data_IF_324100870544
#
_entry.id   IF_324100870544
#
_cell.length_a   1.000
_cell.length_b   1.000
_cell.length_c   1.000
_cell.angle_alpha   90.00
_cell.angle_beta   90.00
_cell.angle_gamma   90.00
#
_symmetry.space_group_name_H-M   'P 1'
#
loop_
_entity.id
_entity.type
_entity.pdbx_description
1 polymer ?
#
# COMPACT_ATOMS: atom_id res chain seq x y z
N UNK A 1 50.51 14.25 21.74
CA UNK A 1 49.10 14.43 21.44
C UNK A 1 49.31 14.12 19.62
N UNK A 2 48.86 13.15 19.43
CA UNK A 2 48.92 12.88 17.42
C UNK A 2 47.91 13.48 17.09
N UNK A 3 47.74 14.72 16.18
CA UNK A 3 46.85 15.23 15.74
C UNK A 3 46.52 14.21 14.36
N UNK A 4 45.32 13.24 14.88
CA UNK A 4 44.93 11.95 13.73
C UNK A 4 43.46 12.97 12.77
N UNK A 5 43.18 13.58 11.74
CA UNK A 5 42.95 13.91 10.74
C UNK A 5 41.06 13.73 10.85
N UNK A 6 40.45 14.32 11.28
CA UNK A 6 38.87 13.83 11.36
C UNK A 6 38.33 13.48 10.34
N UNK A 7 38.77 13.39 8.91
CA UNK A 7 38.38 12.51 7.44
C UNK A 7 38.63 10.55 8.07
N UNK A 8 39.38 10.63 9.30
CA UNK A 8 39.98 9.38 8.63
C UNK A 8 39.35 8.54 10.32
N UNK A 9 38.34 9.23 11.16
CA UNK A 9 38.04 9.25 11.90
C UNK A 9 36.42 8.63 11.28
N UNK A 10 35.86 9.70 10.44
CA UNK A 10 34.24 8.87 10.26
C UNK A 10 34.69 8.24 9.18
N UNK A 11 35.63 7.27 8.77
CA UNK A 11 35.48 5.79 7.93
C UNK A 11 35.29 4.62 8.89
N UNK A 12 35.85 4.61 10.22
CA UNK A 12 35.55 4.21 10.92
C UNK A 12 35.07 3.85 12.53
N UNK A 13 34.14 4.69 12.54
CA UNK A 13 33.10 4.84 13.44
C UNK A 13 32.41 4.00 12.98
N UNK A 14 31.71 2.94 14.04
CA UNK A 14 30.26 1.88 13.77
C UNK A 14 29.59 2.78 13.73
N UNK A 15 29.36 3.88 14.59
CA UNK A 15 28.12 4.81 14.31
C UNK A 15 27.76 5.79 12.95
N UNK A 16 29.14 5.45 12.30
CA UNK A 16 28.47 6.32 10.96
C UNK A 16 27.71 5.64 9.87
N UNK A 17 28.30 4.45 10.30
CA UNK A 17 27.71 3.23 8.87
C UNK A 17 27.00 2.56 9.86
N UNK A 18 26.10 2.59 11.18
CA UNK A 18 24.96 2.39 11.51
C UNK A 18 23.53 3.49 10.98
N UNK A 19 24.51 4.87 10.99
CA UNK A 19 23.40 5.94 10.41
C UNK A 19 22.92 6.17 9.02
N UNK A 20 24.39 6.04 8.17
CA UNK A 20 24.07 6.06 6.82
C UNK A 20 23.03 4.15 6.72
N UNK A 21 23.36 3.28 7.31
CA UNK A 21 22.45 1.97 6.98
C UNK A 21 21.09 2.60 7.12
N UNK A 22 21.05 2.88 8.57
CA UNK A 22 19.46 4.35 8.76
C UNK A 22 18.72 4.88 8.11
N UNK A 23 19.80 5.51 7.42
CA UNK A 23 19.03 6.83 6.52
C UNK A 23 18.96 5.24 4.89
N UNK A 24 19.27 4.56 4.54
CA UNK A 24 19.18 4.00 3.28
C UNK A 24 18.03 3.03 3.66
N UNK A 25 17.84 2.17 4.99
CA UNK A 25 16.75 1.89 5.15
C UNK A 25 14.99 2.90 5.77
N UNK A 26 15.19 3.76 6.04
CA UNK A 26 14.18 5.15 5.76
C UNK A 26 13.73 5.56 4.50
N UNK A 27 14.68 5.77 3.96
CA UNK A 27 14.66 6.18 1.99
C UNK A 27 13.86 5.13 1.54
N UNK A 28 14.45 3.65 1.75
CA UNK A 28 13.85 2.79 1.32
C UNK A 28 12.23 2.36 1.13
N UNK A 29 12.01 2.27 2.64
CA UNK A 29 10.68 2.32 3.26
C UNK A 29 9.84 3.72 2.80
N UNK A 30 10.16 5.04 2.35
CA UNK A 30 9.50 5.87 1.62
C UNK A 30 9.90 5.65 0.25
N UNK A 31 10.59 5.41 -0.32
CA UNK A 31 10.32 4.97 -1.55
C UNK A 31 9.32 3.90 -2.24
N UNK A 32 9.48 2.97 -1.34
CA UNK A 32 8.34 1.80 -1.40
C UNK A 32 7.07 2.26 -1.03
N UNK A 33 6.73 3.49 -0.24
CA UNK A 33 5.71 3.75 -0.34
C UNK A 33 4.98 4.85 -1.21
N UNK A 34 6.32 5.26 -2.07
CA UNK A 34 5.84 5.73 -3.43
C UNK A 34 5.43 5.68 -4.80
N UNK A 35 6.34 4.11 -4.98
CA UNK A 35 5.92 3.20 -6.19
C UNK A 35 4.61 2.69 -5.78
N UNK A 36 3.67 2.25 -5.22
CA UNK A 36 2.85 1.45 -4.96
C UNK A 36 1.67 2.16 -3.90
N UNK A 37 0.69 3.39 -4.70
CA UNK A 37 -0.14 3.40 -3.72
C UNK A 37 -1.13 2.54 -2.35
N UNK A 38 -0.81 2.13 -1.66
CA UNK A 38 -1.26 1.42 0.04
C UNK A 38 -0.89 0.40 -0.11
N UNK A 39 0.91 0.42 -1.00
CA UNK A 39 1.68 -0.93 -0.82
C UNK A 39 1.86 -1.71 0.73
N UNK A 40 2.07 -1.14 1.71
CA UNK A 40 2.46 -0.87 3.07
C UNK A 40 1.12 -1.42 3.73
N UNK A 41 0.07 -0.25 3.59
CA UNK A 41 -1.43 -1.67 3.83
C UNK A 41 -1.94 -2.35 3.49
N UNK A 42 -1.40 -2.76 2.05
CA UNK A 42 -1.83 -4.29 1.65
C UNK A 42 -1.28 -5.22 2.11
N UNK A 43 0.06 -5.27 2.09
CA UNK A 43 1.40 -6.82 1.86
C UNK A 43 1.53 -6.54 3.33
N UNK A 44 2.29 -5.32 3.72
CA UNK A 44 3.22 -5.16 5.04
C UNK A 44 2.27 -4.71 6.67
N UNK A 45 1.48 -4.58 6.74
CA UNK A 45 0.75 -4.07 7.88
C UNK A 45 0.20 -4.99 8.47
N UNK A 46 0.24 -5.21 9.65
CA UNK A 46 -0.91 -5.91 10.23
C UNK A 46 -2.10 -5.54 10.09
N UNK A 47 -2.06 -4.40 10.28
CA UNK A 47 -3.95 -3.85 10.38
C UNK A 47 -4.29 -4.15 8.95
N UNK A 48 -3.60 -4.12 7.98
CA UNK A 48 -4.11 -4.32 6.45
C UNK A 48 -4.86 -5.62 7.00
N UNK A 49 -3.70 -7.04 6.92
CA UNK A 49 -4.84 -7.85 7.45
C UNK A 49 -6.19 -8.41 8.42
N UNK A 50 -5.98 -7.32 9.32
CA UNK A 50 -7.07 -7.17 10.25
C UNK A 50 -8.32 -6.73 9.63
N UNK A 51 -8.28 -5.63 8.73
CA UNK A 51 -9.39 -4.83 7.94
C UNK A 51 -9.78 -5.49 6.94
N UNK A 52 -8.69 -6.72 6.33
CA UNK A 52 -9.39 -7.44 5.23
C UNK A 52 -10.11 -8.58 5.71
N UNK A 53 -9.47 -8.76 6.98
CA UNK A 53 -10.74 -9.87 7.47
C UNK A 53 -12.06 -9.68 8.24
N UNK A 54 -12.00 -8.49 8.52
CA UNK A 54 -13.07 -7.59 9.14
C UNK A 54 -14.13 -7.28 7.49
N UNK A 55 -13.01 -6.75 6.70
CA UNK A 55 -13.89 -6.55 5.34
C UNK A 55 -14.58 -8.02 4.88
N UNK A 56 -14.15 -8.86 4.42
CA UNK A 56 -15.08 -10.33 4.52
C UNK A 56 -16.49 -10.29 5.36
N UNK A 57 -16.35 -10.05 6.62
CA UNK A 57 -17.30 -9.74 7.70
C UNK A 57 -18.43 -8.78 7.18
N UNK A 58 -18.01 -8.17 6.50
CA UNK A 58 -18.82 -6.83 6.41
C UNK A 58 -19.80 -7.03 5.81
N UNK A 59 -21.39 -7.17 6.44
CA UNK A 59 -22.13 -7.00 5.78
C UNK A 59 -22.44 -6.23 4.52
N UNK A 60 -21.66 -4.69 4.22
CA UNK A 60 -21.86 -3.50 3.69
C UNK A 60 -21.13 -3.85 2.46
N UNK A 61 -21.99 -3.92 1.17
CA UNK A 61 -20.85 -3.83 0.14
C UNK A 61 -21.39 -3.57 -1.27
N UNK A 62 -20.64 -3.40 -2.52
CA UNK A 62 -21.60 -2.63 -3.70
C UNK A 62 -22.64 -3.70 -4.42
N UNK A 63 -23.51 -3.01 -4.38
CA UNK A 63 -24.50 -4.01 -5.56
C UNK A 63 -24.49 -3.92 -6.60
N UNK A 64 -24.72 -4.74 -7.83
CA UNK A 64 -25.09 -3.97 -9.25
C UNK A 64 -26.11 -4.08 -9.62
N UNK A 65 -26.69 -3.07 -10.13
CA UNK A 65 -28.54 -2.96 -10.68
C UNK A 65 -28.24 -4.23 -11.74
N UNK A 66 -29.31 -4.52 -12.23
CA UNK A 66 -30.18 -6.05 -13.25
C UNK A 66 -29.69 -4.85 -14.45
N UNK A 67 -29.56 -3.75 -14.36
CA UNK A 67 -28.82 -2.63 -15.83
C UNK A 67 -27.74 -2.86 -15.95
N UNK A 68 -26.82 -3.56 -15.72
CA UNK A 68 -25.26 -3.49 -15.73
C UNK A 68 -24.99 -3.84 -17.50
N UNK A 69 -24.43 -3.21 -17.82
CA UNK A 69 -24.17 -3.77 -19.66
C UNK A 69 -22.37 -4.23 -19.87
N UNK A 70 -22.27 -4.51 -18.41
CA UNK A 70 -20.64 -5.03 -18.36
C UNK A 70 -19.55 -4.14 -19.03
N UNK A 71 -20.02 -2.62 -18.52
CA UNK A 71 -19.16 -1.40 -19.44
C UNK A 71 -17.67 -0.99 -18.79
N UNK A 72 -17.14 -1.91 -17.79
CA UNK A 72 -16.09 -2.17 -17.25
C UNK A 72 -15.48 -0.84 -16.37
N UNK A 73 -16.52 0.14 -16.71
CA UNK A 73 -15.89 1.60 -15.87
C UNK A 73 -15.71 1.17 -14.39
N UNK A 74 -16.30 0.49 -13.96
CA UNK A 74 -16.24 0.60 -12.64
C UNK A 74 -14.85 -0.26 -11.83
N UNK A 75 -14.50 -1.06 -12.61
CA UNK A 75 -13.13 -1.80 -12.63
C UNK A 75 -11.96 -0.79 -13.14
N UNK A 76 -12.07 -0.18 -13.90
CA UNK A 76 -11.16 1.34 -13.65
C UNK A 76 -11.25 2.00 -12.94
N UNK A 77 -12.35 2.69 -12.32
CA UNK A 77 -12.23 3.62 -11.09
C UNK A 77 -12.15 2.64 -10.12
N UNK A 78 -11.72 2.04 -9.49
CA UNK A 78 -11.56 1.14 -8.66
C UNK A 78 -10.22 1.42 -8.11
N UNK A 79 -9.54 1.56 -7.36
CA UNK A 79 -8.27 2.20 -6.94
C UNK A 79 -7.35 0.76 -6.28
N UNK A 80 -8.11 0.15 -5.98
CA UNK A 80 -7.61 -1.32 -5.70
C UNK A 80 -7.66 -2.97 -6.29
N UNK A 81 -8.39 -2.18 -7.40
CA UNK A 81 -8.32 -3.15 -8.73
C UNK A 81 -9.65 -4.44 -8.37
N UNK A 82 -10.15 -4.40 -7.40
CA UNK A 82 -11.03 -5.71 -6.10
C UNK A 82 -12.64 -5.81 -7.44
N UNK A 83 -12.55 -5.49 -8.89
CA UNK A 83 -13.64 -5.48 -9.14
C UNK A 83 -13.44 -6.73 -10.47
N UNK A 84 -13.96 -7.39 -11.12
CA UNK A 84 -13.70 -8.56 -12.10
C UNK A 84 -13.96 -7.85 -13.07
N UNK A 85 -13.71 -8.41 -14.74
CA UNK A 85 -14.01 -7.73 -15.79
C UNK A 85 -15.20 -7.85 -15.96
N UNK A 86 -16.40 -8.59 -15.71
CA UNK A 86 -17.77 -8.81 -15.66
C UNK A 86 -18.20 -7.63 -14.62
N UNK A 87 -17.48 -6.76 -13.87
CA UNK A 87 -18.23 -6.07 -13.14
C UNK A 87 -19.24 -6.35 -11.99
N UNK A 88 -19.94 -7.13 -11.87
CA UNK A 88 -20.39 -8.29 -11.16
C UNK A 88 -20.02 -8.77 -9.81
N UNK A 89 -18.89 -9.34 -10.05
CA UNK A 89 -18.06 -9.55 -8.47
C UNK A 89 -16.65 -8.57 -7.82
N UNK A 90 -17.40 -8.29 -6.49
CA UNK A 90 -16.45 -8.10 -5.71
C UNK A 90 -15.42 -8.81 -4.58
N UNK A 91 -14.02 -8.36 -4.88
CA UNK A 91 -13.31 -9.12 -3.69
C UNK A 91 -13.93 -8.01 -1.99
N UNK A 92 -14.52 -8.66 -1.55
CA UNK A 92 -14.68 -7.74 -0.20
C UNK A 92 -13.25 -7.75 0.91
N UNK A 93 -12.27 -8.82 0.39
CA UNK A 93 -11.27 -8.76 1.32
C UNK A 93 -10.42 -7.95 0.90
N UNK A 94 -10.40 -7.42 -0.01
CA UNK A 94 -9.54 -6.54 -0.57
C UNK A 94 -10.59 -4.63 -0.77
N UNK A 95 -11.57 -5.04 -0.89
CA UNK A 95 -12.05 -3.95 -1.36
C UNK A 95 -12.07 -2.80 0.11
N UNK A 96 -12.12 -1.38 -0.05
CA UNK A 96 -12.01 -0.67 1.58
C UNK A 96 -13.48 0.21 1.77
N UNK A 97 -14.25 0.00 0.59
CA UNK A 97 -15.65 0.52 0.48
C UNK A 97 -15.40 2.13 0.00
N UNK A 98 -14.10 2.58 -0.86
CA UNK A 98 -13.92 3.60 -1.15
C UNK A 98 -15.62 4.46 -1.81
N UNK A 99 -16.48 3.22 -2.45
CA UNK A 99 -17.98 3.68 -3.29
C UNK A 99 -16.95 4.60 -4.96
N UNK A 100 -15.85 4.78 -5.39
CA UNK A 100 -15.52 4.98 -6.01
C UNK A 100 -16.37 4.51 -8.01
N UNK A 101 -16.27 3.32 -7.54
CA UNK A 101 -17.49 2.89 -8.65
C UNK A 101 -18.70 2.99 -8.68
N UNK A 102 -19.36 3.79 -8.16
CA UNK A 102 -20.64 4.17 -7.58
C UNK A 102 -20.92 5.72 -8.39
N UNK A 103 -19.88 6.07 -8.33
CA UNK A 103 -19.84 7.73 -9.09
C UNK A 103 -19.64 7.45 -10.99
N UNK A 104 -18.80 6.72 -11.31
CA UNK A 104 -18.46 6.27 -12.36
C UNK A 104 -19.49 5.28 -13.49
#
# INVERSE_FOLDING_TARGET
MPEVHPVLRAWTDPVFMAQFLGVVLLGGIFALELIRRRFWCRYVCPLGAFYGLAARAGVIGRTVSSACIECGRCAEACPMSCISTDGHKTLSGECILCLNCQAA
#
